data_IF_273351456821
#
_entry.id   IF_273351456821
#
_cell.length_a   1.000
_cell.length_b   1.000
_cell.length_c   1.000
_cell.angle_alpha   90.00
_cell.angle_beta   90.00
_cell.angle_gamma   90.00
#
_symmetry.space_group_name_H-M   'P 1'
#
loop_
_entity.id
_entity.type
_entity.pdbx_description
1 polymer ?
#
# COMPACT_ATOMS: atom_id res chain seq x y z
N UNK A 1 -33.25 -8.81 -0.10
CA UNK A 1 -31.94 -8.49 0.19
C UNK A 1 -31.59 -7.15 -0.41
N UNK A 2 -30.84 -6.13 -0.14
CA UNK A 2 -30.40 -4.92 -0.50
C UNK A 2 -29.19 -4.94 -0.89
N UNK A 3 -28.96 -4.92 -2.47
CA UNK A 3 -27.50 -4.58 -2.90
C UNK A 3 -26.44 -4.11 -1.89
N UNK A 4 -26.73 -3.48 -1.44
CA UNK A 4 -26.07 -2.73 -0.16
C UNK A 4 -25.33 -3.63 0.81
N UNK A 5 -26.61 -4.44 1.43
CA UNK A 5 -26.76 -5.30 2.53
C UNK A 5 -25.65 -6.98 2.31
N UNK A 6 -25.86 -7.33 0.70
CA UNK A 6 -25.20 -8.45 -0.09
C UNK A 6 -23.63 -8.29 0.21
N UNK A 7 -22.92 -6.60 -0.49
CA UNK A 7 -21.76 -5.97 -0.61
C UNK A 7 -21.03 -6.07 0.69
N UNK A 8 -21.58 -5.54 1.84
CA UNK A 8 -21.63 -5.84 3.78
C UNK A 8 -21.40 -7.00 4.14
N UNK A 9 -22.08 -7.79 3.46
CA UNK A 9 -21.73 -9.53 4.27
C UNK A 9 -20.88 -9.99 3.42
N UNK A 10 -20.43 -9.39 1.90
CA UNK A 10 -19.41 -10.51 1.60
C UNK A 10 -17.87 -9.45 2.24
N UNK A 11 -18.04 -8.27 2.30
CA UNK A 11 -16.88 -7.45 3.17
C UNK A 11 -16.87 -8.24 4.68
N UNK A 12 -17.52 -8.85 5.21
CA UNK A 12 -17.45 -9.20 6.79
C UNK A 12 -16.75 -10.79 6.39
N UNK A 13 -17.29 -11.44 5.43
CA UNK A 13 -16.62 -12.88 4.78
C UNK A 13 -15.04 -13.05 4.70
N UNK A 14 -14.75 -11.77 4.03
CA UNK A 14 -13.28 -11.58 3.38
C UNK A 14 -12.28 -11.05 4.93
N UNK A 15 -13.26 -10.09 5.62
CA UNK A 15 -12.62 -10.17 6.69
C UNK A 15 -12.65 -10.97 7.95
N UNK A 16 -13.06 -11.94 7.69
CA UNK A 16 -13.20 -13.03 8.48
C UNK A 16 -12.23 -14.27 8.18
N UNK A 17 -11.87 -13.63 6.70
CA UNK A 17 -10.38 -14.56 6.53
C UNK A 17 -8.97 -14.27 7.49
N UNK A 18 -8.17 -15.70 7.65
CA UNK A 18 -6.95 -15.43 8.81
C UNK A 18 -6.18 -14.74 8.43
N UNK A 19 -5.81 -14.84 7.01
CA UNK A 19 -4.55 -13.79 6.37
C UNK A 19 -5.03 -12.51 6.09
N UNK A 20 -6.55 -11.95 5.89
CA UNK A 20 -6.76 -10.79 5.81
C UNK A 20 -6.97 -10.15 7.09
N UNK A 21 -6.87 -10.98 8.30
CA UNK A 21 -6.74 -10.89 10.02
C UNK A 21 -5.31 -10.39 10.03
N UNK A 22 -4.27 -10.90 9.56
CA UNK A 22 -2.93 -10.75 9.73
C UNK A 22 -2.47 -9.55 9.26
N UNK A 23 -3.18 -9.31 7.69
CA UNK A 23 -2.88 -8.27 7.10
C UNK A 23 -3.17 -6.53 8.38
N UNK A 24 -4.31 -7.23 8.53
CA UNK A 24 -4.86 -5.81 9.32
C UNK A 24 -4.21 -5.04 10.62
N UNK A 25 -3.72 -6.56 11.35
CA UNK A 25 -2.92 -6.75 12.34
C UNK A 25 -1.74 -5.87 11.97
N UNK A 26 -1.07 -6.12 10.81
CA UNK A 26 0.29 -5.97 10.15
C UNK A 26 0.40 -4.25 9.93
N UNK A 27 -0.83 -3.89 9.39
CA UNK A 27 -1.17 -2.65 8.97
C UNK A 27 -1.30 -1.86 10.47
N UNK A 28 -2.07 -2.09 11.10
CA UNK A 28 -1.90 -1.42 12.87
C UNK A 28 -0.70 -1.62 13.37
N UNK A 29 -0.02 -2.48 13.25
CA UNK A 29 1.38 -2.15 14.10
C UNK A 29 2.49 -1.46 13.30
N UNK A 30 2.42 -1.09 12.17
CA UNK A 30 2.87 -0.66 11.32
C UNK A 30 2.53 0.77 11.30
N UNK A 31 1.52 1.21 11.37
CA UNK A 31 1.09 2.33 11.36
C UNK A 31 0.60 3.21 13.03
N UNK A 32 1.09 1.98 14.25
CA UNK A 32 1.43 2.46 15.50
C UNK A 32 3.02 3.10 15.55
N UNK A 33 3.97 2.76 14.16
CA UNK A 33 5.15 3.50 14.64
C UNK A 33 5.38 4.63 13.83
N UNK A 34 5.08 5.59 14.60
CA UNK A 34 5.60 7.13 14.05
C UNK A 34 6.70 7.40 13.97
N UNK A 35 7.80 6.60 14.55
CA UNK A 35 9.50 6.89 14.00
C UNK A 35 9.31 6.42 12.20
N UNK A 36 8.68 5.37 11.92
CA UNK A 36 8.49 5.04 10.22
C UNK A 36 8.02 6.35 9.33
N UNK A 37 6.79 7.25 9.92
CA UNK A 37 6.62 8.08 9.48
C UNK A 37 7.06 8.82 9.32
N UNK A 38 7.63 10.07 10.41
CA UNK A 38 8.91 10.40 10.63
C UNK A 38 9.71 10.80 9.83
N UNK A 39 10.57 9.46 9.68
CA UNK A 39 11.78 8.94 8.71
C UNK A 39 11.01 9.09 7.50
N UNK A 40 10.42 8.85 6.69
CA UNK A 40 9.12 8.67 5.70
C UNK A 40 8.77 10.43 5.47
N UNK A 41 8.60 11.34 6.27
CA UNK A 41 8.46 12.42 5.55
C UNK A 41 9.70 12.98 5.62
N UNK A 42 10.87 13.50 6.30
CA UNK A 42 12.12 13.24 6.18
C UNK A 42 12.81 13.21 5.25
N UNK A 43 12.76 12.04 4.34
CA UNK A 43 12.93 11.70 3.17
C UNK A 43 11.97 12.37 1.93
N UNK A 44 11.06 12.60 2.15
CA UNK A 44 10.11 13.20 1.29
C UNK A 44 10.64 14.91 1.00
N UNK A 45 11.01 15.27 2.12
CA UNK A 45 12.03 16.71 2.32
C UNK A 45 12.93 16.78 2.06
N UNK A 46 13.86 15.71 2.31
CA UNK A 46 15.33 14.97 1.76
C UNK A 46 14.94 15.62 -0.28
N UNK A 47 13.98 14.32 -0.53
CA UNK A 47 13.86 14.40 -1.76
C UNK A 47 13.15 15.42 -2.90
N UNK A 48 12.23 16.48 -2.25
CA UNK A 48 11.87 18.01 -2.57
C UNK A 48 12.84 18.59 -2.77
N UNK A 49 13.63 18.90 -1.72
CA UNK A 49 15.16 19.68 -1.85
C UNK A 49 16.31 19.39 -2.72
N UNK A 50 16.48 17.70 -3.15
CA UNK A 50 17.05 17.63 -3.93
C UNK A 50 16.98 17.94 -5.68
N UNK A 51 15.60 17.68 -5.67
CA UNK A 51 14.68 18.30 -6.89
C UNK A 51 14.83 19.85 -7.75
N UNK A 52 14.66 20.50 -5.78
CA UNK A 52 15.29 21.86 -6.04
C UNK A 52 16.54 22.20 -6.14
N UNK A 53 17.59 21.74 -5.37
CA UNK A 53 19.14 21.16 -6.03
C UNK A 53 19.12 21.14 -7.32
N UNK A 54 18.94 19.81 -7.84
CA UNK A 54 18.83 20.20 -9.01
C UNK A 54 18.48 20.94 -10.36
N UNK A 55 17.25 21.45 -10.03
CA UNK A 55 16.74 22.66 -10.84
C UNK A 55 17.36 23.80 -10.74
N UNK A 56 18.23 24.21 -9.84
CA UNK A 56 19.14 25.62 -9.62
C UNK A 56 20.63 24.76 -10.22
N UNK A 57 21.12 23.79 -10.73
CA UNK A 57 22.31 23.37 -11.20
C UNK A 57 23.06 23.24 -9.46
N UNK A 58 23.01 22.96 -8.65
CA UNK A 58 23.66 23.04 -7.24
C UNK A 58 23.92 21.21 -7.36
N UNK A 59 24.78 21.14 -7.85
CA UNK A 59 24.84 19.35 -8.36
C UNK A 59 25.44 18.49 -6.86
N UNK A 60 26.89 19.76 -6.39
CA UNK A 60 27.14 18.75 -4.99
C UNK A 60 25.96 18.27 -4.20
N UNK A 61 25.12 19.73 -3.64
CA UNK A 61 24.05 20.10 -2.83
C UNK A 61 22.99 18.92 -2.83
N UNK A 62 22.49 18.36 -4.70
CA UNK A 62 21.82 17.47 -5.16
C UNK A 62 22.36 15.66 -4.77
N UNK A 63 23.57 16.21 -4.96
CA UNK A 63 24.09 14.48 -4.73
C UNK A 63 23.78 14.10 -3.23
N UNK A 64 24.35 15.13 -2.26
CA UNK A 64 24.07 14.87 -1.23
C UNK A 64 22.91 14.70 -0.17
N UNK A 65 21.86 15.69 -0.64
CA UNK A 65 20.81 15.54 -0.43
C UNK A 65 20.16 14.14 -0.84
N UNK A 66 20.23 13.69 -2.28
CA UNK A 66 19.53 12.63 -2.32
C UNK A 66 20.27 11.63 -2.08
N UNK A 67 21.55 11.66 -1.64
CA UNK A 67 22.01 10.31 -0.69
C UNK A 67 21.71 10.01 0.92
N UNK A 68 21.32 11.47 0.96
CA UNK A 68 20.75 10.79 3.22
C UNK A 68 19.10 10.22 2.44
N UNK A 69 18.72 11.41 1.26
CA UNK A 69 17.34 10.66 1.06
C UNK A 69 16.82 9.40 0.92
N UNK A 70 17.78 8.62 0.44
CA UNK A 70 17.98 7.01 -0.08
C UNK A 70 18.65 6.07 0.89
N UNK A 71 19.35 6.89 1.84
CA UNK A 71 19.74 5.89 3.07
C UNK A 71 18.62 5.80 4.18
N UNK A 72 17.39 7.10 4.14
CA UNK A 72 16.16 6.66 4.90
C UNK A 72 15.71 5.55 4.09
N UNK A 73 15.27 5.60 2.83
CA UNK A 73 14.55 5.00 2.27
C UNK A 73 15.14 3.94 1.99
N UNK A 74 16.16 2.89 2.14
CA UNK A 74 16.75 1.83 2.44
C UNK A 74 16.46 1.11 3.97
N UNK A 75 16.70 1.94 5.22
CA UNK A 75 16.41 1.94 6.31
C UNK A 75 14.71 1.41 6.51
N UNK A 76 13.98 2.62 5.70
CA UNK A 76 12.25 1.89 5.65
C UNK A 76 12.14 0.89 5.25
N UNK A 77 12.74 0.38 4.11
CA UNK A 77 12.38 -0.71 3.44
C UNK A 77 13.05 -1.94 3.94
N UNK A 78 13.96 -1.72 4.84
CA UNK A 78 14.78 -3.25 5.32
C UNK A 78 13.91 -3.08 6.51
N UNK A 79 12.83 -2.65 6.72
CA UNK A 79 12.39 -2.52 8.59
C UNK A 79 11.42 -3.82 8.75
N UNK A 80 11.19 -4.63 9.50
CA UNK A 80 10.56 -5.56 9.63
C UNK A 80 9.31 -5.56 9.55
N UNK A 81 8.47 -4.41 10.26
CA UNK A 81 6.94 -3.65 9.77
C UNK A 81 6.11 -3.51 8.58
N UNK A 82 7.78 -3.17 7.42
CA UNK A 82 7.34 -3.04 6.36
C UNK A 82 7.50 -4.33 5.38
N UNK A 83 8.41 -4.68 5.50
CA UNK A 83 8.42 -5.96 5.09
C UNK A 83 7.11 -6.93 5.37
N UNK A 84 6.74 -6.97 6.38
CA UNK A 84 5.30 -7.66 6.82
C UNK A 84 4.33 -7.36 6.73
N UNK A 85 4.35 -5.83 6.79
CA UNK A 85 2.92 -5.08 5.94
C UNK A 85 3.00 -5.68 4.41
N UNK A 86 4.01 -5.65 3.80
CA UNK A 86 3.93 -5.54 2.18
C UNK A 86 3.75 -7.55 2.01
N UNK A 87 4.48 -8.71 2.73
CA UNK A 87 4.34 -9.65 2.31
C UNK A 87 3.03 -9.99 2.35
N UNK A 88 2.30 -9.15 3.50
CA UNK A 88 0.48 -9.49 3.77
C UNK A 88 -0.29 -8.65 2.87
N UNK A 89 0.57 -7.71 2.37
CA UNK A 89 -0.30 -6.95 1.02
C UNK A 89 -0.86 -7.81 0.12
N UNK A 90 0.28 -8.33 -0.64
CA UNK A 90 0.28 -9.11 -2.12
C UNK A 90 -0.91 -10.25 -1.57
N UNK A 91 -0.67 -10.98 -1.21
CA UNK A 91 -1.98 -12.01 -0.53
C UNK A 91 -3.54 -11.31 -0.33
N UNK A 92 -3.50 -10.22 0.12
CA UNK A 92 -4.84 -9.21 -0.03
C UNK A 92 -5.29 -9.00 -0.95
N UNK A 93 -4.30 -8.25 -1.77
CA UNK A 93 -4.46 -7.45 -3.05
C UNK A 93 -5.00 -8.64 -4.32
N UNK A 94 -4.01 -10.22 -3.68
CA UNK A 94 -4.66 -10.97 -5.27
C UNK A 94 -6.35 -11.41 -4.67
N UNK A 95 -6.59 -11.48 -3.53
CA UNK A 95 -8.31 -11.74 -2.89
C UNK A 95 -9.05 -10.85 -4.13
N UNK A 96 -8.61 -9.31 -3.48
CA UNK A 96 -9.73 -8.28 -4.33
C UNK A 96 -9.78 -7.95 -5.55
N UNK A 97 -8.86 -8.54 -5.79
CA UNK A 97 -8.67 -8.72 -8.19
C UNK A 97 -9.11 -9.70 -8.22
N UNK A 98 -8.96 -10.82 -7.74
CA UNK A 98 -9.45 -12.20 -7.83
C UNK A 98 -11.63 -12.11 -7.69
N UNK A 99 -11.82 -11.30 -6.29
CA UNK A 99 -13.06 -11.29 -6.06
C UNK A 99 -13.83 -10.28 -6.94
N UNK A 100 -13.41 -8.79 -7.36
CA UNK A 100 -13.76 -8.16 -8.68
C UNK A 100 -13.36 -8.86 -10.30
N UNK A 101 -12.95 -9.79 -10.64
CA UNK A 101 -12.75 -10.30 -11.82
C UNK A 101 -13.96 -11.22 -11.98
N UNK A 102 -14.31 -11.45 -10.95
CA UNK A 102 -14.88 -13.08 -10.74
C UNK A 102 -16.53 -12.57 -10.91
N UNK A 103 -16.53 -11.15 -10.34
CA UNK A 103 -17.84 -10.33 -10.53
C UNK A 103 -18.13 -9.76 -11.80
N UNK A 104 -17.00 -9.16 -12.51
CA UNK A 104 -17.32 -8.54 -13.81
C UNK A 104 -17.47 -9.72 -14.59
N UNK A 105 -16.64 -10.83 -14.79
CA UNK A 105 -17.13 -12.14 -15.22
C UNK A 105 -18.73 -12.57 -15.64
N UNK A 106 -19.20 -12.50 -14.09
CA UNK A 106 -20.78 -13.07 -13.96
C UNK A 106 -22.00 -11.94 -14.29
N UNK A 107 -20.86 -10.83 -14.26
CA UNK A 107 -22.08 -9.31 -14.84
C UNK A 107 -22.17 -9.65 -16.25
N UNK A 108 -21.01 -9.70 -17.27
CA UNK A 108 -20.61 -10.06 -18.68
C UNK A 108 -21.90 -11.08 -19.05
N UNK A 109 -21.38 -11.82 -18.45
CA UNK A 109 -22.05 -13.21 -19.11
C UNK A 109 -23.35 -12.78 -19.21
N UNK A 110 -24.35 -12.19 -18.00
CA UNK A 110 -26.03 -11.65 -17.79
C UNK A 110 -26.24 -10.39 -18.67
N UNK A 111 -25.05 -9.91 -19.17
CA UNK A 111 -25.38 -8.82 -20.20
C UNK A 111 -24.97 -9.50 -21.11
N UNK A 112 -24.43 -10.63 -21.72
CA UNK A 112 -24.51 -11.19 -23.06
C UNK A 112 -25.46 -12.73 -23.17
N UNK A 113 -25.90 -12.62 -22.24
CA UNK A 113 -27.39 -13.70 -22.18
C UNK A 113 -28.40 -13.17 -22.31
N UNK A 114 -28.39 -12.21 -21.68
CA UNK A 114 -29.71 -10.97 -21.93
C UNK A 114 -30.57 -11.79 -20.92
N UNK A 115 -30.25 -12.52 -19.83
CA UNK A 115 -30.90 -12.62 -18.69
C UNK A 115 -30.66 -11.60 -17.41
#
# INVERSE_FOLDING_TARGET
MHYDDLVDLLVEKIKSLDYVKDFQQAETALMANQELFKAQEEMKALQKEAVLYQKIDKMQAYKKTSQSAQVIEKRIKLHPLVEDYATKLEDVNDLVQYITGELEEKVNLLLETGE
#
